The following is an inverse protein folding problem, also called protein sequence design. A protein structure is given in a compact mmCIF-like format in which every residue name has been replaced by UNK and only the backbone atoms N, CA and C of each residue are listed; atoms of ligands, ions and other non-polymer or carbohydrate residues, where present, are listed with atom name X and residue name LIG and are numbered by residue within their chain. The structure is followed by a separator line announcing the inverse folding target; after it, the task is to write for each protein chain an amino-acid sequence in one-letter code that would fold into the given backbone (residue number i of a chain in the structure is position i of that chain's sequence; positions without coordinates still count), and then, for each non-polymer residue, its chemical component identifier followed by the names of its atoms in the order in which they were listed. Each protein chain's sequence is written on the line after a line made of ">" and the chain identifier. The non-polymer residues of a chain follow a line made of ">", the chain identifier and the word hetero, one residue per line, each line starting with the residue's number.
data_IF_328443956823
#
_entry.id   IF_328443956823
#
_cell.length_a   1.000
_cell.length_b   1.000
_cell.length_c   1.000
_cell.angle_alpha   90.00
_cell.angle_beta   90.00
_cell.angle_gamma   90.00
#
_symmetry.space_group_name_H-M   'P 1'
#
loop_
_entity.id
_entity.type
_entity.pdbx_description
1 polymer ?
#
# COMPACT_ATOMS: atom_id res chain seq x y z
N UNK A 1 -6.16 13.86 -20.74
CA UNK A 1 -5.68 13.01 -19.90
C UNK A 1 -6.42 13.07 -18.58
N UNK A 2 -6.80 14.16 -17.61
CA UNK A 2 -7.71 13.92 -16.23
C UNK A 2 -8.89 13.64 -16.43
N UNK A 3 -9.35 13.34 -17.56
CA UNK A 3 -11.06 13.19 -18.00
C UNK A 3 -10.81 11.69 -17.80
N UNK A 4 -9.78 11.16 -18.96
CA UNK A 4 -9.56 9.81 -18.91
C UNK A 4 -9.32 9.00 -17.60
N UNK A 5 -8.35 10.02 -16.59
CA UNK A 5 -7.91 8.83 -15.30
C UNK A 5 -9.45 9.41 -14.26
N UNK A 6 -10.25 9.95 -14.58
CA UNK A 6 -11.54 9.98 -13.66
C UNK A 6 -12.66 9.07 -14.55
N UNK A 7 -12.45 9.04 -15.48
CA UNK A 7 -13.61 8.25 -16.53
C UNK A 7 -12.73 6.56 -15.68
N UNK A 8 -11.74 6.24 -15.87
CA UNK A 8 -10.88 4.38 -15.64
C UNK A 8 -11.30 4.65 -13.90
N UNK A 9 -11.22 5.72 -13.38
CA UNK A 9 -11.54 5.37 -11.50
C UNK A 9 -13.22 5.53 -11.55
N UNK A 10 -14.05 6.62 -12.00
CA UNK A 10 -15.11 6.23 -12.30
C UNK A 10 -15.80 4.65 -12.87
N UNK A 11 -15.49 4.31 -14.01
CA UNK A 11 -15.30 2.93 -14.47
C UNK A 11 -15.30 1.72 -13.56
N UNK A 12 -13.82 1.64 -12.79
CA UNK A 12 -13.79 0.96 -11.74
C UNK A 12 -14.33 0.74 -10.61
N UNK A 13 -14.60 2.15 -10.10
CA UNK A 13 -15.52 1.96 -9.27
C UNK A 13 -17.30 1.48 -8.96
N UNK A 14 -17.34 1.76 -10.30
CA UNK A 14 -19.14 1.44 -10.45
C UNK A 14 -19.06 -0.02 -11.31
N UNK A 15 -17.81 -0.83 -11.42
CA UNK A 15 -17.59 -2.27 -11.87
C UNK A 15 -17.57 -3.06 -10.53
N UNK A 16 -16.58 -2.37 -9.08
CA UNK A 16 -16.76 -2.85 -8.29
C UNK A 16 -17.64 -2.98 -7.32
N UNK A 17 -18.92 -1.73 -7.69
CA UNK A 17 -19.71 -1.89 -6.87
C UNK A 17 -21.39 -2.70 -7.58
N UNK A 18 -20.85 -2.45 -8.72
CA UNK A 18 -22.12 -4.12 -9.67
C UNK A 18 -21.99 -5.24 -9.26
N UNK A 19 -20.41 -5.65 -8.28
CA UNK A 19 -19.48 -6.90 -8.29
C UNK A 19 -20.14 -7.06 -6.74
N UNK A 20 -21.19 -6.90 -6.02
CA UNK A 20 -20.97 -7.15 -4.72
C UNK A 20 -20.71 -8.54 -4.23
N UNK A 21 -20.28 -9.51 -4.93
CA UNK A 21 -19.98 -10.68 -4.69
C UNK A 21 -18.75 -10.90 -4.57
N UNK A 22 -18.17 -9.89 -5.32
CA UNK A 22 -16.59 -10.63 -5.52
C UNK A 22 -15.92 -9.14 -4.34
N UNK A 23 -16.41 -7.92 -3.90
CA UNK A 23 -16.39 -7.17 -2.59
C UNK A 23 -16.82 -7.61 -1.26
N UNK A 24 -17.41 -8.75 -1.31
CA UNK A 24 -17.72 -9.77 0.42
C UNK A 24 -16.14 -10.28 0.07
N UNK A 25 -16.27 -11.08 -1.00
CA UNK A 25 -14.95 -11.76 -1.14
C UNK A 25 -13.21 -10.52 -0.70
N UNK A 26 -13.51 -10.14 -1.44
CA UNK A 26 -12.27 -8.81 -0.84
C UNK A 26 -12.16 -8.34 0.42
N UNK A 27 -13.51 -8.17 0.98
CA UNK A 27 -13.97 -7.66 2.62
C UNK A 27 -13.51 -9.32 3.89
N UNK A 28 -13.84 -9.78 3.11
CA UNK A 28 -13.46 -11.52 4.12
C UNK A 28 -11.58 -11.26 3.88
N UNK A 29 -11.32 -11.60 3.01
CA UNK A 29 -9.77 -11.51 2.84
C UNK A 29 -9.07 -10.36 3.66
N UNK A 30 -9.32 -9.28 3.63
CA UNK A 30 -8.75 -8.21 4.01
C UNK A 30 -8.85 -8.06 6.13
N UNK A 31 -10.38 -8.68 6.20
CA UNK A 31 -11.11 -8.66 7.60
C UNK A 31 -9.67 -9.89 7.91
N UNK A 32 -9.53 -11.02 7.22
CA UNK A 32 -8.17 -12.17 8.04
C UNK A 32 -7.02 -11.34 7.79
N UNK A 33 -6.19 -10.94 6.89
CA UNK A 33 -5.73 -10.24 7.30
C UNK A 33 -5.34 -9.56 7.96
N UNK A 34 -6.09 -8.51 8.28
CA UNK A 34 -6.46 -7.61 9.85
C UNK A 34 -6.06 -8.66 10.94
N UNK A 35 -7.34 -9.65 11.05
CA UNK A 35 -7.38 -10.23 12.25
C UNK A 35 -5.98 -10.99 12.57
N UNK A 36 -5.67 -11.57 11.81
CA UNK A 36 -4.07 -12.24 11.18
C UNK A 36 -2.95 -11.24 12.13
N UNK A 37 -2.91 -10.50 11.37
CA UNK A 37 -1.74 -9.26 11.98
C UNK A 37 -2.17 -8.74 13.45
N UNK A 38 -3.36 -8.61 13.61
CA UNK A 38 -3.83 -8.31 15.16
C UNK A 38 -3.22 -8.89 15.89
N UNK A 39 -3.35 -10.88 15.79
CA UNK A 39 -3.19 -11.69 16.12
C UNK A 39 -2.13 -11.63 16.64
N UNK A 40 -1.03 -11.14 15.40
CA UNK A 40 0.88 -11.48 15.02
C UNK A 40 1.37 -10.57 16.04
N UNK A 41 0.59 -9.63 16.36
CA UNK A 41 0.86 -8.40 17.35
C UNK A 41 0.78 -8.25 18.51
N UNK A 42 -0.25 -9.43 19.28
CA UNK A 42 -0.43 -9.49 20.36
C UNK A 42 -0.15 -10.68 20.89
N UNK A 43 0.28 -11.99 20.47
CA UNK A 43 1.38 -12.75 20.71
C UNK A 43 2.21 -12.59 21.43
N UNK A 44 2.34 -12.67 22.56
CA UNK A 44 3.66 -12.53 23.31
C UNK A 44 4.32 -13.61 23.56
N UNK A 45 5.81 -14.11 23.40
CA UNK A 45 6.52 -14.91 23.37
C UNK A 45 7.04 -15.66 24.63
N UNK A 46 6.11 -16.55 25.19
CA UNK A 46 6.16 -16.94 26.48
C UNK A 46 5.98 -18.32 27.04
N UNK A 47 5.58 -19.10 25.62
CA UNK A 47 5.63 -20.61 25.27
C UNK A 47 5.44 -21.16 24.25
N UNK A 48 6.50 -22.55 24.25
CA UNK A 48 6.74 -23.12 22.55
C UNK A 48 5.18 -23.25 21.55
N UNK A 49 3.94 -22.89 22.31
CA UNK A 49 2.79 -23.20 21.49
C UNK A 49 2.58 -21.43 20.64
N UNK A 50 2.90 -20.69 21.59
CA UNK A 50 2.94 -18.92 21.24
C UNK A 50 4.11 -18.69 20.17
N UNK A 51 5.40 -19.55 20.51
CA UNK A 51 6.31 -19.40 19.15
C UNK A 51 5.81 -20.28 17.83
N UNK A 52 5.48 -20.88 17.89
CA UNK A 52 4.54 -22.42 16.45
C UNK A 52 3.30 -21.22 15.52
N UNK A 53 2.81 -20.46 16.69
CA UNK A 53 1.44 -19.49 16.25
C UNK A 53 2.24 -18.38 15.61
N UNK A 54 3.46 -17.96 16.19
CA UNK A 54 3.86 -16.72 16.26
C UNK A 54 4.36 -16.66 14.66
N UNK A 55 5.06 -18.22 14.28
CA UNK A 55 5.91 -18.73 13.13
C UNK A 55 4.99 -18.71 12.23
N UNK A 56 3.29 -19.52 12.51
CA UNK A 56 2.58 -19.42 11.66
C UNK A 56 2.19 -18.52 10.88
N UNK A 57 1.55 -17.33 11.68
CA UNK A 57 1.19 -15.97 11.60
C UNK A 57 2.60 -15.25 10.47
N UNK A 58 3.30 -15.49 10.91
CA UNK A 58 4.67 -14.95 10.22
C UNK A 58 4.64 -15.07 8.52
N UNK A 59 4.16 -16.49 8.02
CA UNK A 59 3.72 -16.80 6.95
C UNK A 59 2.53 -16.63 6.83
N UNK A 60 1.30 -16.93 7.11
CA UNK A 60 -0.27 -16.58 6.89
C UNK A 60 -0.51 -15.04 6.10
N UNK A 61 0.61 -13.85 7.33
CA UNK A 61 -0.05 -12.29 6.95
C UNK A 61 1.14 -12.31 5.32
N UNK A 62 1.56 -12.44 5.42
CA UNK A 62 2.35 -11.94 3.63
C UNK A 62 1.68 -13.30 2.67
N UNK A 63 0.92 -14.09 2.89
CA UNK A 63 0.31 -14.89 2.33
C UNK A 63 -1.27 -14.44 2.06
N UNK A 64 -1.78 -14.05 2.80
CA UNK A 64 -3.40 -13.25 2.97
C UNK A 64 -3.05 -11.86 2.47
N UNK A 65 -2.17 -11.31 2.04
CA UNK A 65 -1.70 -9.95 1.38
C UNK A 65 -1.76 -10.13 0.19
N UNK A 66 -0.66 -11.19 -0.32
CA UNK A 66 -1.04 -11.78 -1.92
C UNK A 66 -2.05 -12.66 -2.30
N UNK A 67 -2.74 -12.91 -1.73
CA UNK A 67 -3.83 -13.31 -2.03
C UNK A 67 -5.15 -12.31 -2.44
N UNK A 68 -4.93 -11.10 -1.13
CA UNK A 68 -5.77 -10.23 -1.75
C UNK A 68 -5.34 -9.27 -3.13
N UNK A 69 -4.44 -9.31 -3.02
CA UNK A 69 -3.74 -8.41 -4.41
C UNK A 69 -4.07 -9.17 -5.15
N UNK A 70 -4.00 -10.46 -5.72
CA UNK A 70 -4.02 -10.86 -6.56
C UNK A 70 -5.87 -11.40 -6.85
N UNK A 71 -6.39 -11.33 -5.95
CA UNK A 71 -8.04 -11.14 -5.74
C UNK A 71 -8.06 -9.74 -6.54
N UNK A 72 -7.82 -8.37 -6.11
CA UNK A 72 -8.11 -6.93 -6.48
C UNK A 72 -7.48 -7.05 -7.93
N UNK A 73 -6.26 -7.95 -8.57
CA UNK A 73 -6.20 -7.85 -9.88
C UNK A 73 -6.90 -8.61 -10.85
N UNK A 74 -6.87 -9.60 -9.98
CA UNK A 74 -8.44 -10.64 -11.15
C UNK A 74 -9.97 -10.43 -11.05
N UNK A 75 -10.41 -8.82 -10.30
CA UNK A 75 -11.37 -8.33 -10.34
C UNK A 75 -11.80 -7.75 -11.64
N UNK A 76 -11.31 -7.49 -12.33
CA UNK A 76 -11.70 -6.74 -13.50
C UNK A 76 -12.05 -7.58 -14.84
N UNK A 77 -12.05 -9.03 -14.57
CA UNK A 77 -12.82 -10.20 -15.48
C UNK A 77 -13.38 -10.72 -14.89
N UNK A 78 -14.46 -9.80 -13.89
CA UNK A 78 -16.00 -10.05 -13.31
C UNK A 78 -16.52 -11.32 -13.19
N UNK A 79 -15.20 -12.03 -12.38
CA UNK A 79 -15.32 -13.53 -12.27
C UNK A 79 -16.33 -13.34 -11.31
N UNK A 80 -16.80 -14.83 -10.34
CA UNK A 80 -18.25 -14.95 -9.14
C UNK A 80 -17.51 -14.95 -8.19
N UNK A 81 -17.89 -14.72 -6.92
CA UNK A 81 -17.01 -15.26 -6.10
C UNK A 81 -16.31 -16.01 -6.04
N UNK A 82 -16.86 -17.03 -6.05
CA UNK A 82 -16.01 -18.41 -5.61
C UNK A 82 -14.98 -19.03 -7.00
N UNK A 83 -15.16 -18.50 -8.16
CA UNK A 83 -14.03 -18.59 -9.26
C UNK A 83 -13.01 -17.50 -8.99
N UNK A 84 -13.47 -16.12 -8.39
CA UNK A 84 -12.37 -15.06 -8.04
C UNK A 84 -11.51 -15.97 -6.85
N UNK A 85 -11.87 -16.20 -5.28
CA UNK A 85 -11.18 -16.86 -4.80
C UNK A 85 -10.55 -17.85 -5.03
N UNK A 86 -10.86 -18.70 -6.18
CA UNK A 86 -10.01 -19.89 -6.99
C UNK A 86 -8.97 -19.75 -7.73
N UNK A 87 -9.08 -18.45 -8.49
CA UNK A 87 -8.25 -17.96 -9.17
C UNK A 87 -7.13 -17.32 -8.42
N UNK A 88 -7.72 -16.46 -7.39
CA UNK A 88 -6.94 -15.71 -6.94
C UNK A 88 -5.45 -17.06 -5.70
N UNK A 89 -6.38 -17.69 -5.02
CA UNK A 89 -5.48 -19.00 -4.55
C UNK A 89 -4.31 -20.23 -5.44
N UNK A 90 -4.62 -19.86 -6.71
CA UNK A 90 -4.10 -20.43 -7.87
C UNK A 90 -3.04 -19.47 -8.14
N UNK A 91 -3.13 -18.52 -8.35
CA UNK A 91 -2.17 -17.29 -8.76
C UNK A 91 -1.29 -16.75 -7.60
N UNK A 92 -1.82 -16.94 -6.49
CA UNK A 92 -1.30 -16.16 -5.39
C UNK A 92 0.23 -16.44 -5.46
N UNK A 93 0.90 -17.26 -5.70
CA UNK A 93 2.42 -17.48 -5.47
C UNK A 93 3.24 -16.77 -6.57
N UNK A 94 2.80 -16.31 -7.92
CA UNK A 94 3.04 -15.04 -8.71
C UNK A 94 3.69 -13.74 -8.31
N UNK A 95 2.74 -13.27 -7.85
CA UNK A 95 2.78 -12.22 -7.60
C UNK A 95 3.97 -12.38 -5.99
N UNK A 96 3.67 -13.08 -4.95
CA UNK A 96 5.09 -13.15 -4.27
C UNK A 96 6.19 -13.40 -4.88
N UNK A 97 6.96 -14.49 -5.45
CA UNK A 97 7.71 -14.51 -6.48
C UNK A 97 8.39 -13.15 -7.45
N UNK A 98 7.18 -12.41 -8.15
CA UNK A 98 7.53 -11.01 -8.93
C UNK A 98 7.97 -10.04 -7.51
N UNK A 99 7.51 -10.09 -6.53
CA UNK A 99 7.98 -8.77 -4.93
C UNK A 99 9.29 -9.24 -4.85
N UNK A 100 9.77 -10.03 -4.41
CA UNK A 100 11.02 -10.49 -3.72
C UNK A 100 12.07 -9.52 -4.73
N UNK A 101 12.23 -9.46 -5.76
CA UNK A 101 13.50 -8.56 -6.23
C UNK A 101 12.42 -7.21 -5.51
N UNK A 102 11.70 -6.75 -5.57
CA UNK A 102 11.22 -5.01 -5.30
C UNK A 102 11.20 -5.02 -3.73
N UNK A 103 11.34 -6.03 -3.12
CA UNK A 103 11.58 -6.61 -1.58
C UNK A 103 13.01 -6.13 -1.27
N UNK A 104 13.95 -6.82 -2.46
CA UNK A 104 15.60 -6.30 -1.98
C UNK A 104 15.71 -4.93 -2.56
N UNK A 105 15.25 -4.27 -3.14
CA UNK A 105 15.41 -3.03 -3.41
C UNK A 105 14.95 -2.26 -2.51
N UNK A 106 13.68 -2.39 -1.96
CA UNK A 106 13.15 -1.26 -1.17
C UNK A 106 14.10 -1.61 0.45
N UNK A 107 14.77 -2.86 0.27
CA UNK A 107 15.76 -3.19 2.04
C UNK A 107 16.92 -2.14 1.59
N UNK A 108 17.69 -2.49 0.05
CA UNK A 108 18.30 -1.54 -0.48
C UNK A 108 18.67 0.09 -0.39
N UNK A 109 17.40 0.33 -0.80
CA UNK A 109 17.09 2.14 -0.68
C UNK A 109 16.87 2.19 0.94
N UNK A 110 16.07 1.69 1.35
CA UNK A 110 16.13 1.95 2.63
C UNK A 110 17.46 2.10 3.77
N UNK A 111 18.49 1.07 3.23
CA UNK A 111 19.81 1.05 3.73
C UNK A 111 20.61 2.22 3.44
N UNK A 112 20.43 2.27 2.43
CA UNK A 112 21.71 3.64 1.56
C UNK A 112 21.06 4.95 2.24
N UNK A 113 20.10 5.27 2.29
CA UNK A 113 19.20 6.35 2.54
C UNK A 113 19.54 6.33 4.40
N UNK A 114 19.51 5.73 4.68
CA UNK A 114 19.97 5.50 6.28
C UNK A 114 21.33 5.64 6.22
N UNK A 115 22.44 5.02 5.66
CA UNK A 115 23.30 5.88 5.29
C UNK A 115 23.97 7.12 4.67
N UNK A 116 23.16 6.95 4.09
CA UNK A 116 23.20 8.74 3.41
C UNK A 116 22.84 9.67 4.71
N UNK A 117 22.06 9.41 5.45
CA UNK A 117 21.22 10.23 6.57
C UNK A 117 22.73 10.51 7.73
N UNK A 118 23.13 8.90 8.05
CA UNK A 118 24.32 8.84 9.23
C UNK A 118 25.31 9.93 8.37
N UNK A 119 25.80 10.16 7.11
CA UNK A 119 26.84 10.86 6.40
C UNK A 119 26.52 12.31 6.59
N UNK A 120 25.47 12.69 6.64
CA UNK A 120 25.19 13.96 6.54
C UNK A 120 24.43 14.65 7.89
N UNK A 121 24.69 13.20 9.01
CA UNK A 121 24.11 13.70 10.29
C UNK A 121 25.47 13.17 10.82
N UNK A 122 26.52 12.88 10.43
CA UNK A 122 27.54 12.66 11.67
C UNK A 122 28.57 13.97 11.98
N UNK A 123 27.50 14.94 11.54
CA UNK A 123 27.41 16.15 12.63
C UNK A 123 26.68 15.54 14.31
N UNK A 124 27.08 14.48 14.35
CA UNK A 124 25.90 13.29 15.49
C UNK A 124 26.16 13.77 16.64
N UNK A 125 27.30 14.37 17.00
CA UNK A 125 27.16 15.07 18.18
C UNK A 125 25.97 15.67 18.78
N UNK A 126 25.52 16.74 17.86
CA UNK A 126 24.74 17.46 18.04
C UNK A 126 23.11 16.37 18.41
N UNK A 127 22.76 15.51 18.27
CA UNK A 127 21.33 14.87 18.34
C UNK A 127 20.79 14.53 19.53
N UNK A 128 22.64 13.88 20.26
CA UNK A 128 22.27 14.09 22.17
C UNK A 128 21.81 15.29 22.11
N UNK A 129 22.71 16.31 22.02
CA UNK A 129 22.81 17.76 22.52
C UNK A 129 21.26 18.52 22.35
N UNK A 130 20.57 18.18 21.24
CA UNK A 130 19.05 18.72 20.62
C UNK A 130 18.65 18.00 21.59
N UNK A 131 18.71 17.24 21.86
CA UNK A 131 17.60 16.43 22.82
C UNK A 131 17.57 16.85 24.40
N UNK A 132 18.80 17.25 25.06
CA UNK A 132 19.22 17.62 26.24
C UNK A 132 18.70 19.50 25.75
N UNK A 133 19.05 20.21 25.12
CA UNK A 133 18.64 21.47 24.79
C UNK A 133 17.37 21.78 24.43
N UNK A 134 16.32 20.67 24.09
CA UNK A 134 14.88 20.67 23.85
C UNK A 134 14.63 20.58 25.37
N UNK A 135 15.18 20.06 27.01
CA UNK A 135 14.97 20.23 27.83
C UNK A 135 15.54 21.78 28.78
N UNK A 136 16.54 22.26 27.62
CA UNK A 136 17.12 23.47 28.40
C UNK A 136 16.25 25.13 27.95
N UNK A 137 15.87 24.86 26.45
CA UNK A 137 15.10 26.09 25.69
C UNK A 137 13.80 25.92 25.49
N UNK A 138 13.04 25.53 26.75
CA UNK A 138 11.69 25.91 26.88
C UNK A 138 11.65 27.34 27.14
N UNK A 139 12.82 28.27 27.36
CA UNK A 139 12.11 29.92 27.63
C UNK A 139 12.96 30.46 26.64
N UNK A 140 13.34 30.02 25.54
CA UNK A 140 13.96 30.60 24.02
C UNK A 140 13.22 30.32 22.95
N UNK A 141 12.56 31.31 22.37
CA UNK A 141 11.82 31.24 21.08
C UNK A 141 12.36 31.24 20.06
N UNK A 142 13.88 30.48 19.89
CA UNK A 142 14.52 30.41 18.96
C UNK A 142 14.09 29.30 18.41
N UNK A 143 13.48 29.06 17.03
CA UNK A 143 13.12 28.54 16.11
C UNK A 143 14.06 27.61 15.47
N UNK A 144 14.11 25.93 15.88
CA UNK A 144 15.54 25.37 15.18
C UNK A 144 15.17 25.43 13.65
N UNK A 145 16.71 25.63 12.80
CA UNK A 145 16.87 25.83 11.50
C UNK A 145 16.56 24.84 10.88
N UNK A 146 15.88 25.40 9.80
CA UNK A 146 15.13 23.82 9.08
C UNK A 146 16.71 23.31 8.33
N UNK A 147 17.04 22.25 8.71
CA UNK A 147 17.69 21.44 7.97
C UNK A 147 17.59 20.58 6.16
N UNK A 148 17.02 21.86 5.15
CA UNK A 148 16.27 21.37 4.01
C UNK A 148 17.07 20.19 3.30
N UNK A 149 18.09 19.91 4.00
CA UNK A 149 19.32 18.24 3.29
C UNK A 149 18.15 16.80 4.21
N UNK A 150 18.09 17.06 5.05
CA UNK A 150 17.14 15.86 6.07
C UNK A 150 15.63 15.76 5.43
N UNK A 151 14.72 17.09 5.04
CA UNK A 151 13.79 17.31 4.51
C UNK A 151 13.88 16.93 3.54
N UNK A 152 14.78 16.81 2.06
CA UNK A 152 15.05 16.40 0.88
C UNK A 152 15.34 14.61 1.08
N UNK A 153 15.91 14.19 2.09
CA UNK A 153 16.48 12.82 1.98
C UNK A 153 14.96 12.01 2.28
N UNK A 154 14.31 12.72 3.79
CA UNK A 154 13.08 12.05 4.02
C UNK A 154 12.18 12.39 2.95
N UNK A 155 11.78 13.05 2.44
CA UNK A 155 11.39 13.43 1.29
C UNK A 155 11.41 12.26 0.18
N UNK A 156 12.36 12.15 0.05
CA UNK A 156 12.83 11.50 -1.40
C UNK A 156 12.98 9.64 -0.39
N UNK A 157 12.71 9.56 0.78
CA UNK A 157 12.33 8.32 1.03
C UNK A 157 10.91 8.01 1.37
N UNK A 158 10.15 9.02 1.50
CA UNK A 158 8.85 8.86 1.39
C UNK A 158 8.13 8.64 -0.08
N UNK A 159 9.06 9.10 -1.12
CA UNK A 159 8.35 9.40 -2.18
C UNK A 159 8.66 7.56 -2.74
N UNK A 160 9.96 7.35 -2.55
CA UNK A 160 10.52 5.96 -3.01
C UNK A 160 9.77 4.92 -2.46
N UNK A 161 9.50 4.89 -0.96
CA UNK A 161 8.75 3.30 -0.28
C UNK A 161 7.34 4.13 -0.45
N UNK A 162 6.68 5.38 -0.60
CA UNK A 162 5.46 5.66 -0.72
C UNK A 162 4.71 5.61 -2.26
N UNK A 163 5.37 6.03 -2.85
CA UNK A 163 5.01 6.19 -4.20
C UNK A 163 5.74 5.48 -5.78
N UNK A 164 7.18 5.01 -5.32
CA UNK A 164 7.47 4.81 -6.72
C UNK A 164 7.52 3.14 -6.44
N UNK A 165 7.75 2.26 -5.78
CA UNK A 165 7.88 0.89 -5.34
C UNK A 165 6.21 0.71 -5.50
N UNK A 166 5.05 0.96 -4.56
CA UNK A 166 4.20 0.67 -4.53
C UNK A 166 3.70 0.19 -6.10
N UNK A 167 3.86 1.66 -6.79
CA UNK A 167 2.62 1.90 -7.94
C UNK A 167 4.06 0.88 -9.49
N UNK A 168 5.00 0.50 -9.26
CA UNK A 168 5.74 -0.46 -9.79
C UNK A 168 5.61 -1.91 -9.42
N UNK A 169 4.89 -2.47 -7.66
CA UNK A 169 4.45 -3.19 -7.61
C UNK A 169 2.92 -3.76 -8.08
N UNK A 170 2.27 -2.55 -8.49
CA UNK A 170 0.80 -2.97 -9.07
C UNK A 170 1.15 -3.46 -10.19
N UNK A 171 1.34 -2.64 -10.89
CA UNK A 171 1.93 -2.93 -12.61
C UNK A 171 1.99 -4.57 -13.04
N UNK A 172 3.29 -4.59 -12.09
CA UNK A 172 3.77 -5.91 -11.56
C UNK A 172 3.15 -7.44 -11.27
N UNK A 173 2.05 -7.05 -10.49
CA UNK A 173 1.31 -8.21 -9.78
C UNK A 173 -0.01 -8.02 -10.98
N UNK A 174 -0.43 -7.05 -11.42
CA UNK A 174 -1.24 -7.08 -12.29
C UNK A 174 -0.74 -7.64 -14.02
N UNK A 175 -0.15 -7.28 -14.03
CA UNK A 175 0.66 -8.05 -15.51
C UNK A 175 0.72 -10.12 -15.13
N UNK A 176 1.37 -10.47 -13.56
CA UNK A 176 1.89 -11.71 -13.36
C UNK A 176 0.35 -12.49 -13.02
N UNK A 177 -0.73 -11.51 -12.57
CA UNK A 177 -1.94 -12.31 -13.08
C UNK A 177 -2.40 -12.73 -14.58
N UNK A 178 -1.96 -11.92 -15.24
CA UNK A 178 -2.53 -12.08 -16.49
C UNK A 178 -1.84 -13.06 -17.33
N UNK A 179 -0.70 -13.02 -17.34
CA UNK A 179 0.48 -13.58 -17.90
C UNK A 179 1.17 -14.85 -17.57
N UNK A 180 2.21 -15.38 -18.12
CA UNK A 180 3.07 -16.40 -17.51
C UNK A 180 4.30 -15.65 -16.56
N UNK A 181 4.95 -16.22 -15.76
CA UNK A 181 5.89 -15.41 -15.02
C UNK A 181 7.26 -14.72 -16.02
N UNK A 182 7.60 -15.73 -16.69
CA UNK A 182 8.64 -15.42 -17.48
C UNK A 182 8.47 -14.34 -18.52
N UNK A 183 6.79 -14.20 -18.74
CA UNK A 183 7.17 -12.89 -19.63
C UNK A 183 6.29 -11.92 -19.18
N UNK A 184 6.31 -12.20 -17.52
CA UNK A 184 6.35 -11.40 -16.96
C UNK A 184 7.41 -10.66 -16.70
N UNK A 185 8.61 -11.34 -16.05
CA UNK A 185 10.01 -10.79 -16.32
C UNK A 185 10.67 -10.32 -17.00
N UNK A 186 10.50 -10.85 -18.04
CA UNK A 186 11.15 -9.83 -19.64
C UNK A 186 10.51 -8.97 -19.75
N UNK A 187 9.16 -8.56 -19.74
CA UNK A 187 8.56 -7.52 -19.55
C UNK A 187 9.12 -6.22 -18.42
N UNK A 188 8.89 -6.85 -17.30
CA UNK A 188 9.69 -5.76 -16.64
C UNK A 188 10.05 -4.32 -16.79
N UNK A 189 11.14 -4.08 -17.83
CA UNK A 189 11.70 -2.64 -18.14
C UNK A 189 10.52 -2.07 -18.52
N UNK A 190 9.55 -2.68 -19.31
CA UNK A 190 8.39 -2.23 -20.20
C UNK A 190 7.14 -1.77 -18.89
N UNK A 191 7.20 -2.66 -17.77
CA UNK A 191 6.20 -2.34 -17.29
C UNK A 191 6.44 -1.19 -16.26
N UNK A 192 7.66 -1.31 -15.75
CA UNK A 192 8.13 0.14 -15.03
C UNK A 192 8.53 1.06 -15.81
N UNK A 193 8.19 1.80 -16.97
CA UNK A 193 8.22 2.42 -17.83
C UNK A 193 6.30 3.17 -17.88
N UNK A 194 5.93 1.89 -17.49
CA UNK A 194 4.60 1.81 -17.68
C UNK A 194 4.11 2.54 -16.75
N UNK A 195 4.41 2.32 -15.59
CA UNK A 195 4.12 2.69 -14.45
C UNK A 195 4.50 4.14 -13.59
N UNK A 196 4.93 4.44 -14.50
CA UNK A 196 5.87 6.26 -14.54
C UNK A 196 4.75 6.63 -15.42
N UNK A 197 4.19 6.35 -16.34
CA UNK A 197 3.13 6.90 -16.85
C UNK A 197 2.47 8.28 -16.20
N UNK A 198 1.90 9.47 -16.99
CA UNK A 198 1.54 10.12 -15.83
C UNK A 198 -0.04 9.86 -16.01
N UNK A 199 -0.91 9.79 -16.39
CA UNK A 199 -2.27 8.93 -15.98
C UNK A 199 -2.24 7.51 -15.39
N UNK A 200 -1.24 7.03 -15.12
CA UNK A 200 -1.06 5.78 -13.83
C UNK A 200 -0.75 6.37 -12.33
N UNK A 201 0.06 7.62 -12.50
CA UNK A 201 0.61 8.39 -11.21
C UNK A 201 -0.04 9.19 -10.80
N UNK A 202 -1.13 9.82 -11.73
CA UNK A 202 -2.48 10.69 -11.24
C UNK A 202 -3.42 9.31 -10.69
N UNK A 203 -3.63 7.87 -11.23
CA UNK A 203 -4.70 7.60 -10.61
C UNK A 203 -3.73 7.05 -9.73
N UNK A 204 -2.85 6.56 -8.86
CA UNK A 204 -2.35 6.19 -7.88
C UNK A 204 -2.12 7.30 -7.08
N UNK A 205 -2.10 8.44 -7.35
CA UNK A 205 -2.12 9.76 -5.93
C UNK A 205 -3.52 10.20 -5.30
N UNK A 206 -4.18 10.06 -6.60
CA UNK A 206 -5.68 10.23 -6.36
C UNK A 206 -6.28 8.79 -5.22
N UNK A 207 -5.90 7.81 -5.82
CA UNK A 207 -6.51 6.44 -5.07
C UNK A 207 -5.62 6.62 -3.78
N UNK A 208 -4.18 6.96 -3.60
CA UNK A 208 -3.28 7.08 -2.39
C UNK A 208 -3.92 7.95 -1.34
N UNK A 209 -4.80 9.65 -1.52
CA UNK A 209 -5.50 10.00 -0.80
C UNK A 209 -6.94 9.46 0.08
N UNK A 210 -7.51 8.51 -1.13
CA UNK A 210 -8.48 8.07 -0.44
C UNK A 210 -8.24 6.72 0.21
N UNK A 211 -7.15 5.86 0.41
CA UNK A 211 -6.88 4.79 0.68
C UNK A 211 -5.60 4.98 1.82
N UNK A 212 -5.04 6.18 1.94
CA UNK A 212 -3.92 6.56 2.65
C UNK A 212 -4.41 7.81 3.21
N UNK A 213 -4.39 8.58 2.76
CA UNK A 213 -4.76 10.10 2.99
C UNK A 213 -5.87 10.41 4.04
N UNK A 214 -6.99 9.94 3.46
CA UNK A 214 -8.22 10.48 4.66
C UNK A 214 -7.92 9.30 5.80
N UNK A 215 -7.90 7.63 5.60
CA UNK A 215 -7.51 7.08 6.83
C UNK A 215 -6.82 7.66 8.13
N UNK A 216 -5.22 8.21 7.59
CA UNK A 216 -4.76 9.03 8.24
C UNK A 216 -4.90 10.18 9.31
N UNK A 217 -5.92 10.85 8.18
CA UNK A 217 -6.35 12.14 9.09
C UNK A 217 -7.74 11.37 10.30
N UNK A 218 -8.60 10.91 9.32
CA UNK A 218 -9.44 10.29 10.27
C UNK A 218 -8.27 9.68 11.45
N UNK A 219 -7.78 9.03 11.82
CA UNK A 219 -6.72 8.10 12.99
C UNK A 219 -6.30 9.60 13.89
N UNK A 220 -5.69 10.09 13.11
CA UNK A 220 -4.85 11.11 14.44
C UNK A 220 -5.65 12.42 14.22
N UNK A 221 -6.35 13.19 13.38
CA UNK A 221 -6.50 14.53 13.81
C UNK A 221 -8.10 14.70 14.77
N UNK A 222 -8.48 14.02 14.87
CA UNK A 222 -10.24 14.01 15.52
C UNK A 222 -10.00 14.39 16.92
N UNK A 223 -11.15 14.79 17.94
CA UNK A 223 -11.12 15.90 18.85
C UNK A 223 -11.81 14.19 19.94
N UNK A 224 -11.27 14.44 20.87
CA UNK A 224 -12.16 13.90 22.56
C UNK A 224 -13.33 13.84 22.81
N UNK A 225 -14.42 13.28 22.76
CA UNK A 225 -15.22 13.08 23.16
C UNK A 225 -15.17 13.54 24.65
N UNK A 226 -16.47 14.06 25.30
CA UNK A 226 -17.02 14.29 26.14
C UNK A 226 -16.96 12.77 27.37
N UNK A 227 -17.56 11.84 26.61
CA UNK A 227 -18.62 11.22 27.50
C UNK A 227 -17.82 10.05 26.81
N UNK A 228 -17.16 9.02 27.81
CA UNK A 228 -16.46 8.06 27.27
C UNK A 228 -16.86 6.79 26.39
N UNK A 229 -18.26 6.71 26.89
CA UNK A 229 -19.12 5.56 25.99
C UNK A 229 -19.08 5.77 24.49
N UNK A 230 -19.59 7.42 24.04
CA UNK A 230 -19.52 7.81 23.23
C UNK A 230 -18.08 7.49 22.33
N UNK A 231 -17.05 7.86 23.09
CA UNK A 231 -15.71 7.61 22.56
C UNK A 231 -15.23 6.70 22.37
N UNK A 232 -15.74 5.28 23.00
CA UNK A 232 -15.00 3.69 22.36
C UNK A 232 -16.07 3.85 21.18
N UNK A 233 -17.77 4.02 21.19
CA UNK A 233 -18.30 4.30 19.88
C UNK A 233 -17.87 5.17 18.50
N UNK A 234 -17.47 6.25 18.70
CA UNK A 234 -16.79 7.31 17.86
C UNK A 234 -15.49 6.27 17.44
N UNK A 235 -14.80 5.76 17.96
CA UNK A 235 -13.22 4.98 17.77
C UNK A 235 -14.02 3.86 16.90
N UNK A 236 -14.83 2.88 17.06
CA UNK A 236 -15.23 1.98 16.66
C UNK A 236 -15.60 2.33 15.02
N UNK A 237 -16.47 3.13 15.26
CA UNK A 237 -17.07 3.65 13.50
C UNK A 237 -16.15 4.24 12.71
N UNK A 238 -14.90 5.12 13.20
CA UNK A 238 -14.27 5.31 12.81
C UNK A 238 -12.67 4.95 11.86
N UNK A 239 -12.56 3.34 13.01
CA UNK A 239 -11.52 2.41 12.95
C UNK A 239 -12.69 1.60 11.36
N UNK A 240 -13.72 1.63 11.53
CA UNK A 240 -14.67 0.75 10.71
C UNK A 240 -14.64 1.71 9.23
N UNK A 241 -14.67 2.62 9.67
CA UNK A 241 -14.49 3.82 8.36
C UNK A 241 -13.12 3.74 7.62
N UNK A 242 -12.28 3.64 8.51
CA UNK A 242 -10.88 3.44 7.73
C UNK A 242 -10.26 2.34 6.93
N UNK A 243 -10.80 0.79 7.90
CA UNK A 243 -10.75 -0.25 7.04
C UNK A 243 -11.79 -0.24 6.14
N UNK A 244 -12.99 0.42 5.71
CA UNK A 244 -13.70 0.40 4.58
C UNK A 244 -12.90 1.21 3.46
N UNK A 245 -12.27 2.81 3.75
CA UNK A 245 -11.74 3.00 2.53
C UNK A 245 -10.62 2.56 2.36
N UNK A 246 -9.96 2.09 2.83
CA UNK A 246 -8.20 1.40 3.06
C UNK A 246 -8.79 0.46 1.66
N UNK A 247 -9.78 -0.45 1.85
CA UNK A 247 -10.04 -1.28 1.27
C UNK A 247 -10.05 -1.05 -0.29
N UNK A 248 -11.52 -0.20 0.05
CA UNK A 248 -12.44 0.18 -1.19
C UNK A 248 -11.14 0.97 -2.19
N UNK A 249 -10.54 2.13 -1.31
CA UNK A 249 -9.88 2.91 -2.30
C UNK A 249 -8.60 2.00 -3.05
N UNK A 250 -7.70 1.04 -2.46
CA UNK A 250 -6.88 0.09 -2.56
C UNK A 250 -7.56 -0.66 -3.70
N UNK A 251 -8.30 -1.40 -3.79
CA UNK A 251 -8.86 -2.09 -4.87
C UNK A 251 -9.74 -1.26 -6.08
N UNK A 252 -10.49 0.13 -6.03
CA UNK A 252 -10.48 0.96 -6.76
C UNK A 252 -9.48 1.35 -7.83
N UNK A 253 -7.97 1.51 -7.49
CA UNK A 253 -7.00 2.03 -7.72
C UNK A 253 -6.40 0.87 -8.46
N UNK A 254 -6.57 -0.31 -8.41
CA UNK A 254 -5.86 -1.12 -8.69
C UNK A 254 -6.33 -1.57 -9.45
N UNK A 255 -7.63 -1.80 -9.82
CA UNK A 255 -8.82 -1.77 -11.38
C UNK A 255 -8.32 -0.74 -12.17
N UNK A 256 -8.61 0.73 -11.62
CA UNK A 256 -8.77 1.79 -12.65
C UNK A 256 -6.93 1.97 -13.34
N UNK A 257 -5.79 0.95 -12.75
CA UNK A 257 -4.58 1.01 -13.38
C UNK A 257 -4.35 -0.30 -14.20
N UNK A 258 -5.56 -1.26 -13.65
CA UNK A 258 -5.37 -2.13 -15.16
C UNK A 258 -6.05 -2.47 -16.10
N UNK A 259 -7.55 -1.11 -15.78
CA UNK A 259 -8.68 -0.86 -17.23
C UNK A 259 -7.47 0.26 -18.27
N UNK A 260 -6.86 0.95 -17.33
CA UNK A 260 -6.01 2.24 -18.07
C UNK A 260 -4.84 1.37 -18.95
N UNK A 261 -4.45 0.18 -18.27
CA UNK A 261 -3.10 -0.23 -19.03
C UNK A 261 -3.99 -1.10 -20.18
N UNK A 262 -4.59 -1.33 -20.36
CA UNK A 262 -5.54 -2.25 -21.09
C UNK A 262 -5.72 -1.35 -22.43
N UNK A 263 -6.57 -0.79 -22.24
CA UNK A 263 -6.80 0.48 -22.66
C UNK A 263 -5.74 1.09 -24.20
N UNK A 264 -3.94 1.20 -23.32
CA UNK A 264 -3.77 1.41 -24.33
C UNK A 264 -2.96 0.92 -25.26
N UNK A 265 -2.69 -0.44 -24.83
CA UNK A 265 -2.23 -1.45 -25.57
C UNK A 265 -3.68 -1.50 -26.46
N UNK A 266 -5.04 -1.45 -26.75
CA UNK A 266 -5.99 -1.59 -27.08
C UNK A 266 -5.64 -0.19 -28.59
N UNK A 267 -5.22 1.02 -28.16
CA UNK A 267 -4.64 2.11 -28.83
C UNK A 267 -3.37 1.84 -30.29
N UNK A 268 -2.81 1.22 -28.74
CA UNK A 268 -1.66 0.81 -30.14
C UNK A 268 -1.38 0.18 -31.06
N UNK A 269 -2.35 -0.66 -30.92
CA UNK A 269 -2.89 -1.89 -31.64
C UNK A 269 -3.77 -1.71 -33.15
N UNK A 270 -4.45 -0.65 -32.53
CA UNK A 270 -5.43 -0.42 -33.95
C UNK A 270 -5.06 1.06 -34.80
N UNK A 271 -3.72 1.35 -34.58
CA UNK A 271 -2.94 2.78 -35.06
C UNK A 271 -1.85 1.69 -36.15
N UNK A 272 -1.97 0.31 -36.09
CA UNK A 272 -0.82 -0.49 -36.95
C UNK A 272 -1.36 -1.26 -37.77
#
# INVERSE_FOLDING_TARGET
>A
MLTETFQSIATATRQLLRNWSAMIVLAGLYASLIAALYLFVTIRETSAGEVVMSLALAITVPFLFFLLQTAGASQTRSLSAGLLLREALRNSWKPIVVSVPLIAVAVLLTHLLGKAQSYIGTTGQELSDVAAQYQLTASNDARPALRWSQVMLNGFRYLSLGLVLPLIAIHLWIASVGRDLLATVRATKELVVRAFAPPSVLIYTAGFVVFGGIPYLLLFKFAPASIAWMEITFFAARLLLVFVLTLFGWIVTMSALAISASERVNRQNGER
#
